data_IF_678025964948
#
_entry.id   IF_678025964948
#
_cell.length_a   1.000
_cell.length_b   1.000
_cell.length_c   1.000
_cell.angle_alpha   90.00
_cell.angle_beta   90.00
_cell.angle_gamma   90.00
#
_symmetry.space_group_name_H-M   'P 1'
#
loop_
_entity.id
_entity.type
_entity.pdbx_description
1 polymer ?
#
# COMPACT_ATOMS: atom_id res chain seq x y z
N UNK A 1 -0.66 5.53 -23.98
CA UNK A 1 0.47 6.43 -23.10
C UNK A 1 0.66 5.44 -22.15
N UNK A 2 2.11 5.51 -21.58
CA UNK A 2 2.51 5.09 -20.67
C UNK A 2 1.69 5.06 -19.51
N UNK A 3 1.15 3.75 -18.67
CA UNK A 3 0.85 3.85 -17.34
C UNK A 3 2.13 3.49 -16.21
N UNK A 4 2.81 4.11 -16.50
CA UNK A 4 3.78 3.87 -15.31
C UNK A 4 3.57 3.76 -13.88
N UNK A 5 4.13 2.53 -13.15
CA UNK A 5 3.78 3.31 -11.70
C UNK A 5 4.93 4.12 -11.45
N UNK A 6 4.81 5.50 -11.34
CA UNK A 6 5.55 6.29 -10.95
C UNK A 6 6.07 5.91 -9.39
N UNK A 7 7.10 5.52 -9.01
CA UNK A 7 7.45 5.82 -7.80
C UNK A 7 7.08 7.09 -6.87
N UNK A 8 5.80 7.02 -6.17
CA UNK A 8 6.04 8.24 -5.00
C UNK A 8 7.19 7.65 -4.15
N UNK A 9 8.25 8.32 -4.52
CA UNK A 9 8.96 8.85 -3.61
C UNK A 9 8.25 9.36 -2.27
N UNK A 10 8.34 8.90 -1.04
CA UNK A 10 8.24 9.11 -0.03
C UNK A 10 9.29 10.29 0.31
N UNK A 11 8.84 11.89 0.26
CA UNK A 11 9.72 12.80 0.57
C UNK A 11 10.24 12.89 1.62
N UNK A 12 11.35 12.92 1.92
CA UNK A 12 12.13 13.21 2.81
C UNK A 12 12.00 14.58 3.58
N UNK A 13 11.67 15.24 4.94
CA UNK A 13 11.34 16.21 5.27
C UNK A 13 12.38 17.57 5.08
N UNK A 14 11.70 18.94 4.41
CA UNK A 14 12.10 20.12 4.93
C UNK A 14 12.94 20.23 6.05
N UNK A 15 14.23 19.96 6.09
CA UNK A 15 14.70 20.68 7.50
C UNK A 15 15.12 22.47 6.84
N UNK A 16 14.54 23.11 7.77
CA UNK A 16 14.89 24.34 7.75
C UNK A 16 15.56 24.75 8.64
N UNK A 17 16.80 25.16 8.53
CA UNK A 17 18.47 25.83 8.87
C UNK A 17 17.70 25.90 10.54
N UNK A 18 18.53 25.22 11.20
CA UNK A 18 18.96 25.91 12.30
C UNK A 18 20.36 25.69 12.54
N UNK A 19 21.05 26.50 12.79
CA UNK A 19 22.48 26.32 13.13
C UNK A 19 22.12 25.98 14.77
N UNK A 20 22.76 24.71 14.89
CA UNK A 20 23.06 23.95 16.11
C UNK A 20 24.17 23.04 15.48
N UNK A 21 25.14 23.07 16.28
CA UNK A 21 26.78 22.13 16.27
C UNK A 21 26.14 20.52 16.82
N UNK A 22 25.10 20.20 15.92
CA UNK A 22 25.51 18.56 15.83
C UNK A 22 26.66 17.88 15.73
N UNK A 23 27.79 17.00 16.49
CA UNK A 23 28.48 16.32 16.15
C UNK A 23 27.82 15.52 14.97
N UNK A 24 28.47 15.79 13.79
CA UNK A 24 28.39 14.46 12.51
C UNK A 24 28.90 13.15 13.28
N UNK A 25 27.72 12.75 13.69
CA UNK A 25 27.92 11.04 13.68
C UNK A 25 28.20 10.74 12.34
N UNK A 26 29.28 10.22 11.51
CA UNK A 26 29.35 9.52 9.96
C UNK A 26 28.99 8.56 10.43
N UNK A 27 27.65 8.17 10.33
CA UNK A 27 27.01 6.91 10.09
C UNK A 27 27.42 6.62 8.31
N UNK A 28 28.15 5.60 8.15
CA UNK A 28 28.34 5.41 6.59
C UNK A 28 27.04 4.75 5.81
N UNK A 29 27.21 5.71 5.00
CA UNK A 29 26.45 5.96 3.83
C UNK A 29 26.43 4.02 3.19
N UNK A 30 25.63 3.29 3.39
CA UNK A 30 25.47 2.09 2.40
C UNK A 30 24.84 2.75 1.21
N UNK A 31 25.74 2.86 0.13
CA UNK A 31 25.43 3.15 -1.07
C UNK A 31 25.63 2.09 -1.75
N UNK A 32 24.40 1.34 -2.23
CA UNK A 32 24.58 0.21 -2.97
C UNK A 32 24.90 0.48 -4.68
N UNK A 33 25.96 0.94 -5.96
CA UNK A 33 25.87 1.23 -6.45
C UNK A 33 25.16 0.37 -7.23
N UNK A 34 24.61 0.86 -8.12
CA UNK A 34 23.52 -0.14 -9.47
C UNK A 34 24.16 -0.14 -10.66
N UNK A 35 24.88 0.48 -10.62
CA UNK A 35 25.92 0.08 -11.92
C UNK A 35 26.92 -1.03 -11.94
N UNK A 36 27.26 -1.28 -10.94
CA UNK A 36 27.88 -2.63 -10.52
C UNK A 36 27.32 -4.02 -11.09
N UNK A 37 25.88 -3.49 -11.28
CA UNK A 37 25.06 -4.87 -11.58
C UNK A 37 24.67 -4.85 -13.33
N UNK A 38 24.24 -6.23 -13.94
CA UNK A 38 24.15 -6.29 -15.40
C UNK A 38 22.75 -5.76 -15.22
N UNK A 39 22.38 -4.93 -16.16
CA UNK A 39 20.92 -4.20 -16.89
C UNK A 39 20.10 -5.34 -16.68
N UNK A 40 18.90 -5.24 -16.10
CA UNK A 40 17.58 -6.33 -16.43
C UNK A 40 16.57 -5.19 -15.58
N UNK A 41 15.04 -5.65 -16.29
CA UNK A 41 13.91 -4.93 -16.31
C UNK A 41 13.48 -4.59 -14.20
N UNK A 42 14.23 -5.78 -13.61
CA UNK A 42 13.74 -5.77 -12.38
C UNK A 42 14.35 -5.04 -11.77
N UNK A 43 15.87 -4.59 -12.11
CA UNK A 43 16.71 -3.59 -11.51
C UNK A 43 16.11 -2.54 -10.55
N UNK A 44 15.43 -2.51 -11.49
CA UNK A 44 14.11 -0.42 -11.20
C UNK A 44 13.21 -0.43 -11.03
N UNK A 45 12.59 -1.54 -10.98
CA UNK A 45 11.04 -1.81 -10.40
C UNK A 45 10.81 -2.33 -9.45
N UNK A 46 11.35 -2.74 -8.80
CA UNK A 46 11.41 -3.89 -7.27
C UNK A 46 11.88 -2.68 -6.12
N UNK A 47 11.72 -3.66 -5.19
CA UNK A 47 12.58 -2.43 -4.00
C UNK A 47 13.86 -2.32 -4.16
N UNK A 48 14.51 -0.93 -3.94
CA UNK A 48 15.51 -0.75 -3.91
C UNK A 48 17.19 -1.56 -2.99
N UNK A 49 17.62 -2.04 -3.90
CA UNK A 49 19.30 -2.65 -3.74
C UNK A 49 19.89 -2.19 -2.05
N UNK A 50 19.54 -0.55 -2.44
CA UNK A 50 20.23 0.26 -1.34
C UNK A 50 20.41 -0.44 0.25
N UNK A 51 18.33 -1.32 0.06
CA UNK A 51 18.13 -1.16 0.83
C UNK A 51 18.46 -3.02 1.88
N UNK A 52 19.36 -3.69 0.39
CA UNK A 52 19.64 -4.78 1.50
C UNK A 52 21.14 -4.69 1.86
N UNK A 53 20.68 -4.44 3.02
CA UNK A 53 21.63 -3.90 4.36
C UNK A 53 21.68 -4.26 5.74
N UNK A 54 22.54 -4.67 6.45
CA UNK A 54 22.37 -4.79 7.75
C UNK A 54 21.45 -3.45 8.26
N UNK A 55 20.25 -4.04 9.25
CA UNK A 55 19.29 -3.76 9.81
C UNK A 55 18.04 -3.52 8.80
N UNK A 56 18.13 -3.85 8.02
CA UNK A 56 17.08 -3.38 6.63
C UNK A 56 16.71 -4.77 5.99
N UNK A 57 16.11 -5.10 4.87
CA UNK A 57 15.46 -5.84 4.38
C UNK A 57 16.21 -6.91 4.33
N UNK A 58 15.77 -8.40 4.55
CA UNK A 58 15.68 -9.89 4.18
C UNK A 58 16.16 -10.23 3.14
N UNK A 59 17.20 -10.50 2.40
CA UNK A 59 17.31 -11.46 0.88
C UNK A 59 16.52 -12.43 0.96
N UNK A 60 15.07 -12.35 0.28
CA UNK A 60 14.88 -14.12 0.16
C UNK A 60 15.01 -14.56 -1.55
N UNK A 61 14.63 -15.60 -1.41
CA UNK A 61 14.89 -16.87 -2.87
C UNK A 61 13.52 -17.47 -2.73
N UNK A 62 12.79 -17.51 -3.90
CA UNK A 62 12.05 -18.74 -4.17
C UNK A 62 12.54 -19.89 -3.99
N UNK A 63 11.40 -20.44 -3.01
CA UNK A 63 11.43 -21.57 -2.58
C UNK A 63 12.41 -21.80 -0.92
N UNK A 64 12.97 -20.94 -0.77
CA UNK A 64 12.78 -20.77 1.16
C UNK A 64 12.33 -21.19 1.74
N UNK A 65 12.84 -22.01 2.75
CA UNK A 65 12.27 -22.37 4.24
C UNK A 65 12.01 -21.46 5.13
N UNK A 66 11.20 -20.80 6.11
CA UNK A 66 10.95 -20.52 7.31
C UNK A 66 10.22 -21.05 8.16
N UNK A 67 10.80 -21.00 9.42
CA UNK A 67 9.87 -21.79 10.44
C UNK A 67 10.31 -23.42 10.78
N UNK A 68 11.72 -23.81 10.75
CA UNK A 68 11.94 -24.72 10.19
C UNK A 68 11.70 -26.15 9.62
N UNK A 69 10.89 -24.92 8.32
CA UNK A 69 10.65 -25.86 6.86
C UNK A 69 9.13 -25.66 6.74
N UNK A 70 8.32 -25.18 7.72
CA UNK A 70 6.66 -24.92 7.71
C UNK A 70 6.49 -24.23 6.89
N UNK A 71 7.18 -22.81 6.30
CA UNK A 71 6.51 -21.97 5.05
C UNK A 71 7.55 -22.17 4.72
N UNK A 72 7.06 -22.43 3.13
CA UNK A 72 8.21 -22.39 2.05
C UNK A 72 7.79 -20.70 1.21
N UNK A 73 8.49 -20.33 0.62
CA UNK A 73 8.33 -18.79 0.19
C UNK A 73 7.92 -19.72 -1.74
N UNK A 74 6.97 -19.16 -2.45
CA UNK A 74 6.64 -19.25 -3.59
C UNK A 74 6.21 -18.13 -4.66
N UNK A 75 6.15 -17.11 -4.36
CA UNK A 75 6.03 -16.17 -5.27
C UNK A 75 5.65 -14.56 -3.76
N UNK A 76 6.27 -13.24 -4.75
CA UNK A 76 6.13 -11.64 -3.72
C UNK A 76 5.07 -11.12 -4.33
N UNK A 77 4.08 -10.97 -3.49
CA UNK A 77 2.89 -10.28 -3.35
C UNK A 77 3.15 -8.77 -2.96
N UNK A 78 4.48 -8.33 -2.67
CA UNK A 78 4.44 -6.91 -2.13
C UNK A 78 5.54 -6.30 -1.65
N UNK A 79 5.99 -5.16 -1.47
CA UNK A 79 7.11 -4.56 -0.52
C UNK A 79 6.56 -3.20 -0.01
N UNK A 80 6.77 -2.55 0.87
CA UNK A 80 6.64 -1.31 1.69
C UNK A 80 7.91 -0.89 2.74
N UNK A 81 7.60 0.16 3.16
CA UNK A 81 8.70 0.89 3.71
C UNK A 81 9.56 0.48 5.05
N UNK A 82 8.85 -0.92 5.58
CA UNK A 82 9.40 -1.64 6.56
C UNK A 82 9.45 -2.67 6.55
N UNK A 83 8.73 -3.07 5.38
CA UNK A 83 9.06 -4.80 5.17
C UNK A 83 8.53 -5.79 3.98
N UNK A 84 8.82 -6.89 2.94
CA UNK A 84 8.57 -7.45 1.63
C UNK A 84 7.43 -8.59 2.45
N UNK A 85 6.58 -8.59 1.68
CA UNK A 85 5.31 -9.69 1.76
C UNK A 85 5.06 -10.44 0.40
N UNK A 86 5.43 -11.72 1.13
CA UNK A 86 5.79 -13.29 0.29
C UNK A 86 4.22 -14.35 0.48
N UNK A 87 4.03 -14.48 -0.93
CA UNK A 87 3.17 -15.80 -0.63
C UNK A 87 3.57 -17.05 -0.40
N UNK A 88 3.13 -17.96 0.81
CA UNK A 88 3.56 -19.35 1.33
C UNK A 88 2.84 -20.15 1.38
N UNK A 89 3.37 -21.34 1.16
CA UNK A 89 2.87 -22.46 1.56
C UNK A 89 2.65 -22.82 3.03
N UNK A 90 1.81 -23.19 4.24
CA UNK A 90 1.69 -23.62 5.23
C UNK A 90 1.80 -25.29 5.15
N UNK A 91 3.04 -25.61 4.98
CA UNK A 91 2.76 -27.35 5.26
C UNK A 91 2.35 -27.89 6.25
N UNK A 92 1.96 -27.22 7.29
CA UNK A 92 1.08 -28.12 8.38
C UNK A 92 -0.20 -27.36 7.97
N UNK A 93 -0.65 -26.67 7.07
CA UNK A 93 -2.72 -26.42 7.07
C UNK A 93 -2.89 -26.83 5.66
N UNK A 94 -1.78 -27.10 5.09
CA UNK A 94 -1.90 -27.26 3.25
C UNK A 94 -2.82 -26.05 2.62
N UNK A 95 -2.22 -24.75 2.91
CA UNK A 95 -2.98 -23.81 2.40
C UNK A 95 -1.86 -22.29 2.35
N UNK A 96 -2.21 -21.86 1.22
CA UNK A 96 -1.70 -20.47 1.06
C UNK A 96 -1.86 -19.27 2.24
N UNK A 97 -0.79 -18.74 2.48
CA UNK A 97 -0.57 -17.00 3.50
C UNK A 97 0.20 -16.65 2.48
N UNK A 98 0.28 -15.17 4.08
CA UNK A 98 1.17 -14.06 3.51
C UNK A 98 1.98 -14.61 4.81
N UNK A 99 3.38 -14.05 4.30
CA UNK A 99 4.61 -13.93 5.02
C UNK A 99 5.29 -12.84 4.66
N UNK A 100 4.92 -11.82 5.94
CA UNK A 100 5.71 -10.61 5.76
C UNK A 100 7.09 -10.47 6.90
N UNK A 101 7.87 -9.53 6.39
CA UNK A 101 8.91 -9.96 6.49
C UNK A 101 9.63 -8.37 7.14
N UNK A 102 9.82 -8.13 8.28
CA UNK A 102 9.86 -6.47 8.68
C UNK A 102 11.46 -6.85 8.71
N UNK A 103 11.97 -5.44 8.09
CA UNK A 103 13.46 -5.23 8.51
C UNK A 103 13.98 -5.18 10.27
N UNK A 104 15.26 -5.72 9.85
CA UNK A 104 16.01 -6.01 11.44
C UNK A 104 16.11 -4.81 12.30
N UNK A 105 16.10 -3.72 12.00
CA UNK A 105 15.86 -2.41 12.77
C UNK A 105 14.84 -2.31 13.19
N UNK A 106 13.49 -2.54 13.00
CA UNK A 106 12.18 -2.12 13.49
C UNK A 106 12.26 -2.58 14.70
N UNK A 107 12.59 -2.92 15.86
CA UNK A 107 12.39 -3.11 17.22
C UNK A 107 10.80 -3.77 17.44
N UNK A 108 10.03 -2.92 17.70
CA UNK A 108 8.17 -3.55 18.17
C UNK A 108 7.41 -3.15 16.53
N UNK A 109 7.31 -4.08 16.31
CA UNK A 109 6.33 -4.27 15.07
C UNK A 109 4.67 -4.54 15.81
N UNK A 110 4.30 -4.75 16.87
CA UNK A 110 2.96 -4.62 17.65
C UNK A 110 2.65 -3.15 17.79
N UNK A 111 3.04 -1.94 17.47
CA UNK A 111 2.99 -0.40 17.27
C UNK A 111 2.01 -1.00 16.08
N UNK A 112 2.27 -1.59 14.83
CA UNK A 112 2.03 -1.51 14.12
C UNK A 112 0.58 -2.64 13.41
N UNK A 113 0.01 -3.45 14.50
CA UNK A 113 -0.99 -4.22 14.23
C UNK A 113 -2.14 -4.15 14.83
N UNK A 114 -3.09 -3.89 14.50
CA UNK A 114 -4.72 -4.23 14.68
C UNK A 114 -4.99 -5.62 13.68
N UNK A 115 -4.96 -6.35 12.98
CA UNK A 115 -4.42 -7.18 12.53
C UNK A 115 -4.40 -8.54 12.92
N UNK A 116 -5.17 -10.17 12.64
CA UNK A 116 -5.28 -10.86 13.17
C UNK A 116 -4.00 -11.73 12.44
N UNK A 117 -2.60 -11.48 13.31
CA UNK A 117 -1.80 -12.32 12.97
C UNK A 117 -2.05 -13.82 13.76
N UNK A 118 -1.97 -14.82 12.31
CA UNK A 118 -1.68 -16.00 12.65
C UNK A 118 -0.70 -16.82 13.11
N UNK A 119 0.83 -16.32 12.94
CA UNK A 119 2.03 -17.12 13.53
C UNK A 119 2.44 -16.19 13.77
N UNK A 120 3.74 -15.91 14.31
CA UNK A 120 5.04 -14.93 14.69
C UNK A 120 6.24 -15.53 14.93
N UNK A 121 7.36 -15.36 13.87
CA UNK A 121 8.85 -16.03 15.01
C UNK A 121 9.84 -14.55 14.39
N UNK A 122 10.62 -15.13 14.73
CA UNK A 122 12.10 -14.45 14.61
C UNK A 122 12.91 -15.25 13.34
N UNK A 123 13.78 -14.79 12.81
CA UNK A 123 14.47 -15.61 11.98
C UNK A 123 15.55 -14.44 11.36
N UNK A 124 16.64 -14.88 11.85
CA UNK A 124 18.21 -14.67 11.75
C UNK A 124 18.99 -14.74 10.34
N UNK A 125 18.99 -13.93 9.73
CA UNK A 125 19.40 -13.38 8.72
C UNK A 125 20.84 -13.07 8.30
N UNK A 126 21.63 -12.66 6.96
CA UNK A 126 22.60 -12.15 6.85
C UNK A 126 22.42 -10.65 6.71
N UNK A 127 21.16 -9.89 7.03
CA UNK A 127 21.16 -8.66 7.15
C UNK A 127 20.67 -7.95 8.21
N UNK A 128 20.51 -9.59 9.50
CA UNK A 128 20.28 -8.98 11.18
C UNK A 128 19.09 -10.32 11.39
N UNK A 129 18.61 -10.20 12.55
CA UNK A 129 17.25 -10.80 13.05
C UNK A 129 15.67 -10.20 12.64
N UNK A 130 15.56 -10.80 11.81
CA UNK A 130 14.19 -10.29 11.22
C UNK A 130 12.54 -10.75 11.96
N UNK A 131 11.84 -9.98 12.33
CA UNK A 131 10.73 -10.38 12.80
C UNK A 131 9.84 -10.93 11.58
N UNK A 132 9.17 -11.75 11.63
CA UNK A 132 8.24 -12.35 9.98
C UNK A 132 6.94 -13.09 10.65
N UNK A 133 5.86 -12.27 10.30
CA UNK A 133 4.43 -12.35 10.70
C UNK A 133 3.84 -13.02 9.64
N UNK A 134 2.89 -13.84 9.72
CA UNK A 134 2.03 -14.85 9.28
C UNK A 134 0.18 -14.19 9.07
N UNK A 135 -0.03 -14.16 7.91
CA UNK A 135 -1.24 -13.34 7.96
C UNK A 135 -2.16 -14.46 6.48
N UNK A 136 -3.18 -14.39 7.06
CA UNK A 136 -4.05 -14.93 5.73
C UNK A 136 -3.70 -14.58 4.50
N UNK A 137 -3.82 -15.37 3.55
CA UNK A 137 -3.82 -14.42 2.19
C UNK A 137 -4.52 -13.81 1.59
N UNK A 138 -4.34 -12.75 1.27
CA UNK A 138 -5.33 -11.38 1.08
C UNK A 138 -5.62 -11.19 -0.69
N UNK A 139 -6.34 -10.90 -0.94
CA UNK A 139 -7.15 -10.58 -2.40
C UNK A 139 -6.11 -9.47 -3.05
N UNK A 140 -6.25 -8.85 -4.74
CA UNK A 140 -5.45 -7.89 -5.10
C UNK A 140 -5.78 -6.37 -3.59
N UNK A 141 -4.54 -5.16 -3.58
CA UNK A 141 -5.62 -4.34 -2.64
C UNK A 141 -5.69 -3.32 -4.04
N UNK A 142 -6.83 -2.84 -2.97
CA UNK A 142 -7.69 -1.55 -3.73
C UNK A 142 -7.26 -1.56 -5.08
N UNK A 143 -6.01 -0.77 -4.58
CA UNK A 143 -5.42 0.19 -5.54
C UNK A 143 -5.00 -0.79 -6.71
N UNK A 144 -4.88 -1.66 -6.45
CA UNK A 144 -4.80 -2.57 -8.42
C UNK A 144 -5.79 -3.06 -9.00
N UNK A 145 -6.98 -3.24 -7.76
CA UNK A 145 -7.95 -3.21 -8.75
C UNK A 145 -8.54 -1.98 -9.17
N UNK A 146 -8.41 -1.08 -8.53
CA UNK A 146 -8.60 0.67 -9.52
C UNK A 146 -7.91 0.38 -10.26
N UNK A 147 -6.42 0.08 -10.49
CA UNK A 147 -6.29 0.55 -11.59
C UNK A 147 -5.88 -0.77 -12.99
N UNK A 148 -6.50 -1.95 -12.81
CA UNK A 148 -7.09 -2.63 -13.18
C UNK A 148 -8.32 -2.08 -14.29
N UNK A 149 -9.71 -1.87 -13.38
CA UNK A 149 -10.38 -1.21 -13.87
C UNK A 149 -10.34 0.14 -14.58
N UNK A 150 -9.32 0.75 -14.36
CA UNK A 150 -9.10 1.80 -15.01
C UNK A 150 -8.65 1.77 -16.70
N UNK A 151 -7.89 0.89 -16.64
CA UNK A 151 -7.48 0.41 -17.83
C UNK A 151 -7.89 -0.26 -18.93
N UNK A 152 -8.89 -1.64 -17.85
CA UNK A 152 -10.06 -1.47 -18.78
C UNK A 152 -11.26 -0.53 -19.46
N UNK A 153 -11.66 0.04 -18.99
CA UNK A 153 -12.61 1.31 -19.22
C UNK A 153 -13.81 0.44 -17.93
N UNK A 154 -14.00 -0.26 -17.70
CA UNK A 154 -15.08 -0.95 -16.67
C UNK A 154 -14.72 0.22 -15.35
N UNK A 155 -15.96 -0.65 -14.71
CA UNK A 155 -16.74 0.27 -13.73
C UNK A 155 -17.08 -0.60 -12.69
N UNK A 156 -16.57 -0.31 -11.25
CA UNK A 156 -16.85 -1.25 -9.74
C UNK A 156 -18.23 -1.41 -10.02
N UNK A 157 -19.38 -2.65 -9.63
CA UNK A 157 -20.61 -2.70 -9.34
C UNK A 157 -21.00 -1.91 -7.92
N UNK A 158 -22.02 -0.55 -7.95
CA UNK A 158 -22.81 0.29 -6.90
C UNK A 158 -22.92 -0.40 -5.79
N UNK A 159 -22.94 -1.69 -5.77
CA UNK A 159 -22.93 -2.38 -4.55
C UNK A 159 -21.05 -2.80 -4.17
N UNK A 160 -20.72 -2.85 -4.30
CA UNK A 160 -19.09 -2.82 -4.52
C UNK A 160 -18.52 -1.50 -4.20
N UNK A 161 -18.76 -0.46 -4.93
CA UNK A 161 -18.62 0.88 -4.26
C UNK A 161 -19.02 1.16 -2.77
N UNK A 162 -20.50 0.71 -2.94
CA UNK A 162 -20.68 1.18 -1.38
C UNK A 162 -20.35 0.23 0.41
N UNK A 163 -20.08 -1.13 -0.42
CA UNK A 163 -19.02 -1.88 0.65
C UNK A 163 -17.79 -1.19 0.88
N UNK A 164 -16.90 -0.98 -0.40
CA UNK A 164 -15.96 0.14 0.27
C UNK A 164 -16.19 1.23 0.55
N UNK A 165 -16.88 1.94 0.54
CA UNK A 165 -16.74 3.25 0.94
C UNK A 165 -17.25 2.95 2.27
N UNK A 166 -18.28 2.17 2.75
CA UNK A 166 -18.75 2.29 4.38
C UNK A 166 -17.43 1.85 4.96
N UNK A 167 -16.61 0.79 4.19
CA UNK A 167 -15.59 0.01 5.49
C UNK A 167 -14.43 1.06 5.73
N UNK A 168 -13.85 1.66 4.19
CA UNK A 168 -13.23 2.95 4.32
C UNK A 168 -13.50 3.94 5.48
N UNK A 169 -14.81 4.01 5.66
CA UNK A 169 -15.04 5.51 6.84
C UNK A 169 -14.58 5.49 8.29
N UNK A 170 -13.93 4.24 8.40
CA UNK A 170 -14.45 3.75 9.92
C UNK A 170 -13.20 3.34 10.57
N UNK A 171 -12.04 3.91 9.96
CA UNK A 171 -10.48 3.58 10.50
C UNK A 171 -9.39 4.14 10.27
N UNK A 172 -9.19 5.53 10.19
CA UNK A 172 -8.58 6.38 10.41
C UNK A 172 -6.80 6.31 9.37
N UNK A 173 -6.45 5.23 8.74
CA UNK A 173 -5.18 5.01 7.73
C UNK A 173 -6.05 4.84 6.60
N UNK A 174 -6.47 5.90 5.47
CA UNK A 174 -7.28 5.25 4.28
C UNK A 174 -6.45 5.39 3.22
N UNK A 175 -6.29 4.28 2.68
CA UNK A 175 -5.36 4.14 1.27
C UNK A 175 -5.48 2.88 0.68
N UNK A 176 -5.98 3.16 -0.73
CA UNK A 176 -6.05 1.81 -0.87
C UNK A 176 -5.17 0.52 -1.22
N UNK A 177 -4.06 0.88 -1.05
CA UNK A 177 -3.06 0.47 -0.69
C UNK A 177 -2.61 -0.69 0.42
N UNK A 178 -3.36 0.32 1.66
CA UNK A 178 -3.91 -0.49 2.74
C UNK A 178 -5.37 -1.20 3.02
N UNK A 179 -6.12 -1.89 1.90
CA UNK A 179 -7.10 -1.87 1.74
C UNK A 179 -7.06 -3.37 1.26
N UNK A 180 -7.49 -4.30 1.26
CA UNK A 180 -7.64 -5.61 0.08
C UNK A 180 -8.87 -6.53 0.93
N UNK A 181 -9.19 -7.42 0.19
CA UNK A 181 -10.45 -8.35 0.08
C UNK A 181 -9.48 -9.79 0.54
N UNK A 182 -10.71 -10.29 1.47
CA UNK A 182 -10.49 -11.26 2.19
C UNK A 182 -10.78 -12.33 0.84
N UNK A 183 -9.77 -13.28 0.99
CA UNK A 183 -9.39 -14.10 -0.23
C UNK A 183 -9.57 -16.26 0.74
N UNK A 184 -10.77 -16.44 -0.18
CA UNK A 184 -11.29 -17.80 0.58
C UNK A 184 -10.84 -18.70 -0.51
N UNK A 185 -11.03 -18.49 -1.55
CA UNK A 185 -10.85 -19.67 -2.53
C UNK A 185 -9.26 -19.79 -3.15
N UNK A 186 -8.51 -18.75 -3.22
CA UNK A 186 -7.16 -18.52 -3.56
C UNK A 186 -6.15 -19.02 -2.58
N UNK A 187 -6.63 -19.12 -1.41
CA UNK A 187 -6.32 -19.55 -0.22
C UNK A 187 -5.72 -21.01 -0.24
N UNK A 188 -7.26 -21.63 -1.06
CA UNK A 188 -6.85 -23.34 -1.03
C UNK A 188 -6.96 -23.69 -2.15
N UNK A 189 -5.81 -22.83 -3.44
CA UNK A 189 -6.36 -23.43 -4.58
C UNK A 189 -4.98 -23.75 -4.75
N UNK A 190 -4.49 -24.99 -6.07
CA UNK A 190 -3.35 -25.31 -6.22
C UNK A 190 -2.80 -24.42 -7.01
N UNK A 191 -1.22 -24.76 -6.54
CA UNK A 191 0.08 -23.94 -7.49
C UNK A 191 -0.34 -23.44 -8.50
N UNK A 192 -1.50 -24.23 -9.85
CA UNK A 192 -1.40 -23.71 -10.86
C UNK A 192 -2.29 -22.75 -10.62
N UNK A 193 -3.59 -23.15 -10.15
CA UNK A 193 -4.91 -22.04 -10.38
C UNK A 193 -4.25 -20.68 -9.28
N UNK A 194 -3.38 -20.97 -8.10
CA UNK A 194 -2.84 -20.01 -8.07
C UNK A 194 -1.94 -19.01 -8.90
N UNK A 195 -1.27 -19.66 -9.63
CA UNK A 195 -0.11 -18.80 -10.35
C UNK A 195 -1.08 -18.11 -11.90
N UNK A 196 -2.07 -18.92 -12.46
CA UNK A 196 -3.38 -18.15 -13.07
C UNK A 196 -3.73 -17.23 -12.99
N UNK A 197 -4.10 -16.95 -11.46
CA UNK A 197 -4.54 -15.74 -10.71
C UNK A 197 -3.49 -14.79 -10.46
N UNK A 198 -2.44 -15.04 -9.87
CA UNK A 198 -1.34 -14.21 -9.37
C UNK A 198 -0.36 -13.80 -10.55
N UNK A 199 -0.37 -14.76 -11.61
CA UNK A 199 0.90 -14.91 -12.69
C UNK A 199 1.77 -15.59 -12.13
N UNK A 200 2.93 -16.25 -13.24
CA UNK A 200 3.95 -16.87 -12.93
C UNK A 200 4.96 -16.15 -12.71
N UNK A 201 5.56 -16.96 -11.14
CA UNK A 201 6.90 -15.18 -10.55
C UNK A 201 8.31 -15.67 -11.96
N UNK A 202 8.21 -13.69 -11.94
CA UNK A 202 9.17 -13.82 -12.72
C UNK A 202 10.90 -13.91 -12.56
N UNK A 203 11.96 -13.85 -12.63
CA UNK A 203 13.07 -13.87 -11.57
C UNK A 203 13.98 -13.69 -12.65
N UNK A 204 14.60 -12.79 -12.03
CA UNK A 204 15.94 -11.76 -12.89
C UNK A 204 17.50 -12.53 -11.76
N UNK A 205 18.45 -13.22 -12.65
CA UNK A 205 19.80 -13.04 -11.53
C UNK A 205 20.46 -12.38 -10.94
N UNK A 206 20.33 -11.54 -9.87
CA UNK A 206 21.50 -10.67 -9.31
C UNK A 206 23.15 -10.75 -9.38
N UNK A 207 23.55 -10.42 -10.63
CA UNK A 207 25.15 -10.32 -11.40
C UNK A 207 25.59 -9.31 -11.45
N UNK A 208 26.76 -8.83 -10.78
CA UNK A 208 27.94 -8.26 -11.46
C UNK A 208 28.27 -8.25 -12.57
N UNK A 209 28.69 -6.74 -12.47
CA UNK A 209 29.18 -6.58 -14.39
C UNK A 209 30.84 -7.11 -14.27
N UNK A 210 31.14 -6.99 -13.17
CA UNK A 210 32.67 -7.56 -13.11
C UNK A 210 33.01 -9.09 -12.87
N UNK A 211 31.84 -9.76 -12.72
CA UNK A 211 31.81 -11.25 -12.34
C UNK A 211 32.17 -11.55 -11.06
N UNK A 212 32.56 -10.32 -10.04
CA UNK A 212 32.29 -10.71 -8.92
C UNK A 212 31.69 -11.58 -8.08
N UNK A 213 31.57 -12.02 -6.91
CA UNK A 213 30.82 -12.52 -6.10
C UNK A 213 30.00 -11.12 -5.14
N UNK A 214 28.63 -11.78 -5.37
CA UNK A 214 27.23 -10.88 -4.73
C UNK A 214 28.16 -10.11 -3.16
N UNK A 215 28.23 -9.00 -2.90
CA UNK A 215 27.98 -9.00 -1.10
C UNK A 215 27.07 -9.90 -0.05
N UNK A 216 27.75 -10.34 1.06
CA UNK A 216 26.77 -10.63 2.20
C UNK A 216 25.75 -10.24 2.15
N UNK A 217 24.45 -10.08 2.24
CA UNK A 217 23.14 -9.89 2.48
C UNK A 217 22.22 -9.05 0.91
N UNK A 218 22.67 -9.09 0.10
CA UNK A 218 22.26 -9.10 -1.16
C UNK A 218 21.43 -10.05 -1.47
N UNK A 219 20.23 -10.14 -2.34
CA UNK A 219 19.65 -11.43 -3.16
C UNK A 219 20.44 -12.00 -4.09
N UNK A 220 19.95 -13.28 -4.42
CA UNK A 220 20.53 -14.09 -5.54
C UNK A 220 20.11 -13.41 -6.81
N UNK A 221 19.06 -13.43 -6.29
CA UNK A 221 17.34 -13.12 -7.71
C UNK A 221 16.52 -11.96 -6.96
N UNK A 222 16.23 -11.42 -7.68
CA UNK A 222 15.41 -10.74 -8.36
C UNK A 222 14.02 -10.77 -8.62
N UNK A 223 13.12 -11.26 -7.62
CA UNK A 223 11.63 -11.48 -8.03
C UNK A 223 10.78 -10.40 -8.21
N UNK A 224 10.20 -10.47 -9.30
CA UNK A 224 8.55 -9.57 -9.34
C UNK A 224 7.69 -9.90 -8.39
N UNK A 225 6.83 -8.74 -8.12
CA UNK A 225 5.32 -8.62 -7.52
C UNK A 225 4.39 -9.33 -8.39
N UNK A 226 3.72 -10.39 -7.83
CA UNK A 226 2.54 -10.91 -8.30
C UNK A 226 1.66 -9.41 -9.33
N UNK A 227 1.27 -9.63 -10.45
CA UNK A 227 0.81 -8.73 -11.21
C UNK A 227 -1.34 -9.03 -10.95
N UNK A 228 -1.41 -10.21 -10.43
CA UNK A 228 -3.05 -10.51 -10.50
C UNK A 228 -3.66 -10.30 -11.80
N UNK A 229 -3.59 -11.27 -12.63
CA UNK A 229 -4.04 -11.54 -14.05
C UNK A 229 -5.34 -11.69 -13.97
N UNK A 230 -6.39 -12.78 -13.23
CA UNK A 230 -7.25 -13.14 -13.33
C UNK A 230 -8.11 -13.00 -11.88
N UNK A 231 -8.27 -11.72 -11.23
CA UNK A 231 -8.76 -11.12 -10.30
C UNK A 231 -10.54 -11.70 -11.01
N UNK A 232 -11.34 -11.88 -9.93
CA UNK A 232 -12.82 -12.14 -9.70
C UNK A 232 -13.40 -11.91 -8.55
N UNK A 233 -14.22 -10.48 -8.67
CA UNK A 233 -14.78 -10.43 -7.69
C UNK A 233 -16.05 -11.43 -6.72
N UNK A 234 -15.58 -11.63 -5.72
CA UNK A 234 -16.52 -12.49 -4.97
C UNK A 234 -17.41 -12.33 -4.28
N UNK A 235 -18.84 -13.00 -4.15
CA UNK A 235 -19.83 -12.23 -3.29
C UNK A 235 -19.50 -12.15 -2.16
N UNK A 236 -18.80 -13.03 -1.54
CA UNK A 236 -18.84 -13.36 -0.04
C UNK A 236 -17.33 -12.57 0.30
N UNK A 237 -17.13 -11.89 -0.68
CA UNK A 237 -15.62 -10.99 -0.08
C UNK A 237 -15.82 -10.14 1.69
N UNK A 238 -14.75 -9.98 2.19
CA UNK A 238 -15.07 -9.21 3.57
C UNK A 238 -13.85 -8.06 3.00
N UNK A 239 -14.11 -6.62 3.39
CA UNK A 239 -13.28 -5.84 3.59
C UNK A 239 -11.96 -5.79 4.44
N UNK A 240 -10.55 -6.11 4.28
CA UNK A 240 -9.50 -6.15 5.19
C UNK A 240 -8.89 -4.99 5.11
N UNK A 241 -8.37 -4.35 6.30
CA UNK A 241 -7.25 -3.60 6.38
C UNK A 241 -6.11 -3.61 7.11
N UNK A 242 -5.12 -3.35 6.21
CA UNK A 242 -3.47 -4.55 6.18
C UNK A 242 -2.45 -3.44 7.36
N UNK A 243 -2.74 -1.96 7.17
CA UNK A 243 -1.86 -1.28 8.28
C UNK A 243 -2.61 -0.01 8.83
N UNK A 244 -1.62 -0.44 9.99
CA UNK A 244 -2.68 0.54 11.02
C UNK A 244 -0.82 1.62 11.53
N UNK A 245 -0.40 1.19 11.37
CA UNK A 245 0.68 1.72 12.02
C UNK A 245 1.20 3.24 11.89
N UNK A 246 0.54 4.02 11.17
CA UNK A 246 0.18 5.39 11.02
C UNK A 246 -0.47 6.27 11.48
N UNK A 247 -1.36 5.30 12.36
CA UNK A 247 -2.79 5.65 12.86
C UNK A 247 -1.80 6.43 14.38
N UNK A 248 -2.74 7.90 14.57
CA UNK A 248 -2.49 8.43 15.63
C UNK A 248 -3.72 8.64 16.60
N UNK A 249 -3.64 8.87 17.74
CA UNK A 249 -4.71 9.35 18.89
C UNK A 249 -4.96 10.92 18.38
N UNK A 250 -5.86 10.97 18.69
CA UNK A 250 -6.38 12.54 18.76
C UNK A 250 -6.22 13.50 19.81
N UNK A 251 -4.80 14.57 19.35
CA UNK A 251 -4.33 14.96 20.83
C UNK A 251 -2.77 14.47 20.39
N UNK A 252 -2.23 13.60 19.99
CA UNK A 252 -1.01 12.35 19.75
C UNK A 252 -0.58 12.60 18.72
N UNK A 253 -0.98 14.01 17.50
CA UNK A 253 -0.60 13.83 16.38
C UNK A 253 0.86 13.96 15.97
N UNK A 254 1.86 13.14 15.05
CA UNK A 254 2.89 13.45 14.67
C UNK A 254 3.53 14.88 14.04
N UNK A 255 4.49 15.03 13.92
CA UNK A 255 5.15 16.44 13.46
C UNK A 255 5.01 16.59 12.47
N UNK A 256 5.20 15.21 11.65
CA UNK A 256 5.03 15.01 10.23
C UNK A 256 4.55 13.94 9.84
N UNK A 257 3.18 13.64 8.84
CA UNK A 257 2.67 12.98 8.44
C UNK A 257 3.46 11.98 7.36
N UNK A 258 3.08 10.66 7.06
CA UNK A 258 3.51 10.07 6.35
C UNK A 258 1.63 10.09 5.01
N UNK A 259 2.26 10.07 3.72
CA UNK A 259 1.03 10.36 2.59
C UNK A 259 1.32 9.89 1.68
N UNK A 260 0.87 9.05 0.51
CA UNK A 260 1.00 8.89 -0.69
C UNK A 260 0.52 10.50 -1.44
N UNK A 261 0.96 10.84 -2.73
CA UNK A 261 0.94 11.87 -3.39
C UNK A 261 -0.33 12.01 -4.04
N UNK A 262 -0.92 11.32 -4.31
CA UNK A 262 -2.80 11.09 -4.69
C UNK A 262 -3.52 11.31 -3.39
N UNK A 263 -3.06 11.10 -2.01
CA UNK A 263 -3.98 10.99 -0.75
C UNK A 263 -3.23 12.74 -0.31
N UNK A 264 -2.47 13.68 -1.25
CA UNK A 264 -1.66 14.44 0.37
C UNK A 264 -3.11 15.49 0.63
N UNK A 265 -3.00 15.82 1.65
CA UNK A 265 -3.89 16.56 2.37
C UNK A 265 -3.68 18.38 2.25
N UNK A 266 -5.08 19.12 2.15
CA UNK A 266 -4.59 20.56 1.61
C UNK A 266 -3.91 21.03 3.17
N UNK A 267 -4.09 20.73 4.49
CA UNK A 267 -3.60 21.70 5.85
C UNK A 267 -2.12 20.85 5.69
N UNK A 268 -1.41 20.21 5.29
CA UNK A 268 -0.13 19.31 5.61
C UNK A 268 0.83 20.59 3.99
N UNK A 269 0.28 21.15 3.41
CA UNK A 269 0.57 21.78 2.32
C UNK A 269 1.16 23.05 3.22
N UNK A 270 0.06 23.95 3.42
CA UNK A 270 -0.10 25.04 4.13
C UNK A 270 0.04 25.34 4.88
N UNK A 271 0.65 24.21 6.28
CA UNK A 271 0.22 24.53 7.36
C UNK A 271 1.10 23.35 8.00
N UNK A 272 1.95 23.25 9.22
CA UNK A 272 2.65 22.18 10.37
C UNK A 272 1.99 21.87 11.22
N UNK A 273 0.32 21.99 11.26
CA UNK A 273 -0.33 21.52 11.96
C UNK A 273 -1.67 20.46 11.33
N UNK A 274 -2.21 19.10 11.71
CA UNK A 274 -3.15 18.63 11.21
C UNK A 274 -3.54 18.11 12.53
N UNK A 275 -5.35 17.16 12.41
CA UNK A 275 -5.96 16.63 13.11
C UNK A 275 -6.54 15.32 12.05
N UNK A 276 -7.35 14.28 13.01
CA UNK A 276 -8.01 13.25 12.50
C UNK A 276 -8.90 13.50 10.64
N UNK A 277 -9.16 15.21 10.74
CA UNK A 277 -9.76 15.47 9.47
C UNK A 277 -8.71 14.95 8.27
N UNK A 278 -7.64 14.91 8.80
CA UNK A 278 -6.98 14.02 7.26
C UNK A 278 -7.45 12.97 6.92
N UNK A 279 -7.98 12.43 7.64
CA UNK A 279 -8.79 10.77 7.09
C UNK A 279 -9.79 11.09 6.22
N UNK A 280 -10.73 12.27 6.95
CA UNK A 280 -12.02 12.56 6.18
C UNK A 280 -11.73 12.68 4.75
N UNK A 281 -10.81 14.16 4.81
CA UNK A 281 -10.27 14.19 3.04
C UNK A 281 -9.49 13.07 1.95
N UNK A 282 -8.80 11.94 2.95
CA UNK A 282 -8.65 10.75 2.51
C UNK A 282 -9.87 9.53 2.34
N UNK A 283 -10.60 9.60 2.73
CA UNK A 283 -12.07 9.02 2.39
C UNK A 283 -12.46 9.82 1.75
N UNK A 284 -12.42 11.17 1.34
CA UNK A 284 -13.00 10.98 0.24
C UNK A 284 -12.57 11.18 -1.55
N UNK A 285 -11.26 10.94 -1.46
CA UNK A 285 -10.44 10.64 -2.63
C UNK A 285 -10.58 9.29 -2.61
N UNK A 286 -10.81 8.02 -1.83
CA UNK A 286 -10.99 7.26 -1.78
C UNK A 286 -12.49 6.66 -2.35
N UNK A 287 -13.43 7.35 -1.91
CA UNK A 287 -14.66 7.15 -2.70
C UNK A 287 -14.62 7.65 -3.72
N UNK A 288 -14.15 9.16 -4.07
CA UNK A 288 -13.96 9.43 -5.56
C UNK A 288 -13.36 8.02 -6.61
N UNK A 289 -11.94 7.65 -5.84
CA UNK A 289 -11.62 7.05 -6.82
C UNK A 289 -12.59 5.37 -6.98
N UNK A 290 -13.63 4.92 -6.00
CA UNK A 290 -14.17 4.19 -6.24
C UNK A 290 -15.25 4.21 -7.28
N UNK A 291 -15.92 5.60 -7.63
CA UNK A 291 -16.90 5.85 -7.94
C UNK A 291 -16.71 6.30 -9.51
N UNK A 292 -14.88 6.63 -9.84
CA UNK A 292 -14.38 7.38 -11.01
C UNK A 292 -13.66 6.29 -11.57
N UNK A 293 -13.13 5.17 -10.83
CA UNK A 293 -11.77 4.22 -11.37
C UNK A 293 -10.44 5.28 -11.44
N UNK A 294 -10.38 6.24 -10.96
CA UNK A 294 -9.38 6.90 -10.93
C UNK A 294 -9.39 7.81 -9.67
N UNK A 295 -7.81 8.18 -9.09
CA UNK A 295 -7.99 9.27 -8.03
C UNK A 295 -7.96 10.85 -9.00
N UNK A 296 -8.73 11.49 -7.75
CA UNK A 296 -9.08 13.11 -8.10
C UNK A 296 -7.29 13.63 -8.43
N UNK A 297 -6.74 13.86 -7.70
CA UNK A 297 -5.54 14.54 -7.81
C UNK A 297 -3.97 13.56 -8.08
N UNK A 298 -3.28 14.20 -8.57
CA UNK A 298 -1.51 13.74 -9.21
C UNK A 298 -0.67 14.60 -8.39
N UNK A 299 -0.03 14.13 -8.24
CA UNK A 299 1.97 14.67 -7.20
C UNK A 299 2.19 14.48 -8.51
N UNK A 300 3.02 15.34 -9.02
CA UNK A 300 3.75 15.20 -9.80
C UNK A 300 5.28 15.98 -9.51
N UNK A 301 5.70 16.25 -8.02
CA UNK A 301 6.66 16.52 -7.45
C UNK A 301 6.31 18.33 -6.90
N UNK A 302 5.29 18.77 -7.30
CA UNK A 302 5.02 20.47 -6.39
C UNK A 302 3.85 20.70 -6.45
N UNK A 303 3.94 20.65 -4.85
CA UNK A 303 3.08 21.42 -4.51
C UNK A 303 1.62 22.13 -4.83
N UNK A 304 2.28 23.55 -5.81
CA UNK A 304 1.44 24.33 -6.42
C UNK A 304 0.43 23.84 -7.59
N UNK A 305 0.83 22.00 -8.36
CA UNK A 305 0.42 21.84 -9.31
C UNK A 305 -0.83 20.87 -8.26
N UNK A 306 -0.18 20.32 -7.39
CA UNK A 306 -1.33 19.85 -6.57
C UNK A 306 -2.78 20.65 -6.32
N UNK A 307 -2.62 21.75 -5.99
CA UNK A 307 -3.43 22.99 -5.24
C UNK A 307 -4.30 23.40 -6.72
N UNK A 308 -3.57 23.38 -7.56
CA UNK A 308 -4.44 23.87 -8.52
C UNK A 308 -5.38 23.16 -8.91
N UNK A 309 -5.42 21.52 -8.66
CA UNK A 309 -6.16 20.39 -9.15
C UNK A 309 -6.94 20.57 -7.64
N UNK A 310 -6.86 21.30 -6.52
CA UNK A 310 -7.89 20.91 -5.65
C UNK A 310 -8.69 22.01 -6.12
N UNK A 311 -8.53 23.26 -5.90
CA UNK A 311 -8.94 25.06 -5.81
C UNK A 311 -9.57 25.45 -7.32
N UNK A 312 -8.60 24.76 -8.31
CA UNK A 312 -8.27 26.13 -9.23
C UNK A 312 -9.52 25.78 -10.01
N UNK A 313 -9.43 26.90 -11.50
CA UNK A 313 -10.26 26.69 -12.37
C UNK A 313 -10.18 25.73 -13.03
N UNK A 314 -11.12 24.54 -12.67
CA UNK A 314 -10.98 23.17 -13.51
C UNK A 314 -10.38 21.88 -12.57
N UNK A 315 -10.65 22.24 -11.10
CA UNK A 315 -10.62 21.53 -10.18
C UNK A 315 -11.00 20.26 -10.25
N UNK A 316 -10.62 18.74 -9.91
CA UNK A 316 -10.65 17.56 -10.56
C UNK A 316 -12.02 17.10 -9.67
N UNK A 317 -12.30 17.69 -8.58
CA UNK A 317 -13.72 17.02 -7.84
C UNK A 317 -14.63 17.13 -8.51
N UNK A 318 -15.14 15.92 -8.86
CA UNK A 318 -16.49 16.01 -9.90
C UNK A 318 -17.33 16.62 -9.49
N UNK A 319 -18.70 17.00 -11.03
CA UNK A 319 -19.38 18.18 -10.53
C UNK A 319 -20.99 17.00 -10.60
N UNK A 320 -20.26 15.70 -11.15
CA UNK A 320 -21.75 15.22 -11.33
C UNK A 320 -20.88 13.44 -11.07
N UNK A 321 -21.97 12.61 -11.00
CA UNK A 321 -21.89 11.07 -10.69
C UNK A 321 -23.25 10.47 -11.79
N UNK A 322 -22.51 9.65 -13.18
CA UNK A 322 -23.31 9.67 -14.18
C UNK A 322 -24.39 8.28 -13.56
N UNK A 323 -23.77 7.53 -12.57
CA UNK A 323 -24.97 6.46 -12.17
C UNK A 323 -25.91 6.77 -11.27
N UNK A 324 -27.61 6.81 -11.10
CA UNK A 324 -28.16 7.03 -10.11
C UNK A 324 -27.74 6.48 -8.97
N UNK A 325 -27.90 5.13 -8.96
CA UNK A 325 -27.58 4.56 -7.73
C UNK A 325 -26.56 4.90 -6.88
N UNK A 326 -25.43 5.34 -7.76
CA UNK A 326 -24.14 6.15 -6.82
C UNK A 326 -24.33 7.70 -6.83
N UNK A 327 -25.18 8.27 -7.22
CA UNK A 327 -25.08 9.81 -7.27
C UNK A 327 -25.85 10.43 -5.64
N UNK A 328 -26.14 10.00 -4.92
CA UNK A 328 -25.86 10.22 -3.18
C UNK A 328 -24.55 10.62 -2.92
N UNK A 329 -23.86 9.78 -3.42
CA UNK A 329 -21.84 9.86 -2.59
C UNK A 329 -21.66 11.18 -3.41
N UNK A 330 -22.10 11.92 -4.22
CA UNK A 330 -21.23 12.72 -4.72
C UNK A 330 -20.99 14.38 -3.59
N UNK A 331 -22.68 14.32 -3.22
CA UNK A 331 -22.47 15.56 -1.89
C UNK A 331 -21.55 14.75 -0.76
N UNK A 332 -21.29 13.39 -0.36
CA UNK A 332 -20.45 12.70 0.16
C UNK A 332 -19.13 13.08 0.14
N UNK A 333 -18.58 12.98 -1.40
CA UNK A 333 -17.57 13.11 -1.75
C UNK A 333 -17.04 14.64 -1.63
N UNK A 334 -17.83 15.75 -1.98
CA UNK A 334 -17.46 17.11 -2.11
C UNK A 334 -17.67 17.55 -0.60
N UNK A 335 -18.51 16.84 0.39
CA UNK A 335 -18.55 17.50 1.59
C UNK A 335 -16.93 16.68 2.33
N UNK A 336 -16.31 15.61 2.44
CA UNK A 336 -15.31 15.23 2.68
C UNK A 336 -14.35 16.09 2.12
N UNK A 337 -14.41 16.06 0.73
CA UNK A 337 -13.50 16.98 0.11
C UNK A 337 -13.13 18.60 0.41
N UNK A 338 -13.85 19.05 1.39
CA UNK A 338 -13.42 20.51 1.49
C UNK A 338 -12.59 20.86 1.64
N UNK A 339 -11.92 21.82 0.85
CA UNK A 339 -10.19 22.35 1.29
C UNK A 339 -9.96 22.70 2.82
N UNK A 340 -11.11 23.57 3.46
CA UNK A 340 -10.87 23.88 4.27
C UNK A 340 -11.40 22.60 5.41
N UNK A 341 -10.46 22.21 6.35
CA UNK A 341 -10.54 21.06 7.38
C UNK A 341 -11.68 20.84 8.05
N UNK A 342 -12.35 22.59 8.54
CA UNK A 342 -13.21 22.37 9.50
C UNK A 342 -14.68 22.32 8.97
N UNK A 343 -14.28 22.93 7.50
CA UNK A 343 -15.83 22.85 6.69
C UNK A 343 -16.05 21.48 6.32
N UNK A 344 -15.42 20.81 6.48
CA UNK A 344 -15.15 18.81 6.06
C UNK A 344 -16.55 18.36 6.68
N UNK A 345 -17.51 17.55 6.10
CA UNK A 345 -18.60 16.71 6.48
C UNK A 345 -17.62 16.17 8.02
N UNK A 346 -18.69 15.34 8.99
CA UNK A 346 -18.09 14.23 9.68
C UNK A 346 -18.81 13.20 9.30
N UNK A 347 -18.14 12.00 9.69
CA UNK A 347 -17.82 10.83 9.49
C UNK A 347 -19.42 9.87 9.34
N UNK A 348 -20.11 10.77 10.71
CA UNK A 348 -21.52 10.17 10.90
C UNK A 348 -22.37 10.57 9.64
N UNK A 349 -22.31 11.95 9.57
CA UNK A 349 -23.19 12.35 8.35
C UNK A 349 -23.04 11.57 7.06
N UNK A 350 -22.03 11.00 6.65
CA UNK A 350 -21.30 10.38 5.49
C UNK A 350 -21.74 8.71 5.77
N UNK A 351 -22.09 8.46 6.80
CA UNK A 351 -22.01 7.31 7.23
C UNK A 351 -23.44 6.99 6.91
N UNK A 352 -24.40 8.21 7.76
CA UNK A 352 -25.80 7.91 7.53
C UNK A 352 -25.79 8.24 5.54
N UNK A 353 -25.45 8.58 4.60
CA UNK A 353 -26.18 8.63 3.10
C UNK A 353 -25.61 7.51 2.63
N UNK A 354 -25.10 6.65 3.04
CA UNK A 354 -23.68 5.60 2.70
C UNK A 354 -24.84 4.18 2.80
N UNK A 355 -25.66 4.00 4.22
CA UNK A 355 -26.04 3.35 4.61
C UNK A 355 -27.61 3.37 3.95
N UNK A 356 -28.15 5.04 3.87
CA UNK A 356 -29.37 5.09 2.61
C UNK A 356 -29.06 4.37 1.58
N UNK A 357 -28.21 4.93 0.87
CA UNK A 357 -27.78 4.30 -0.10
C UNK A 357 -27.86 2.45 -0.38
N UNK A 358 -27.27 2.17 0.66
CA UNK A 358 -27.24 0.51 0.40
C UNK A 358 -28.60 -0.09 0.91
N UNK A 359 -29.49 0.62 1.85
CA UNK A 359 -30.61 0.10 1.78
C UNK A 359 -31.86 0.25 0.34
N UNK A 360 -31.36 1.71 -0.02
CA UNK A 360 -32.33 1.22 -1.69
C UNK A 360 -31.96 0.44 -2.21
N UNK A 361 -30.12 -0.21 -2.58
CA UNK A 361 -30.00 -1.23 -3.77
C UNK A 361 -30.08 -2.84 -3.29
N UNK A 362 -30.62 -2.80 -1.78
CA UNK A 362 -31.43 -4.23 -1.40
C UNK A 362 -32.88 -4.23 -1.76
N UNK A 363 -33.11 -3.03 -2.16
CA UNK A 363 -35.01 -3.35 -2.57
C UNK A 363 -35.51 -2.92 -3.82
#
# INVERSE_FOLDING_TARGET
>A
MYCGCVEDEMLPARVGRTTALVKEIKTPTWTCDISLFCQNNLLYTHESLSRYRPGEYHPVTLGDTFKNGRYRVYHKLGWGGVSTVWLADDRDRNRWFSLRIITADLRDPRELENSKVLDNFSHEGPNGVHQCLVFELLDPSVDRVLADYCEGHDKLCPETVLRMSTAGMCHGDISGRNMAFSCTHLSHASENETFEVLGTPEIEPLVRVDGAPLQNGLPTQLVKAAEWVEWVDEDDEEFRLLDVGESFLQGEEPKVLAQPGTLRVPETIFTDSFNYRVDLWRAGCMIHSFVFTTYPFWYLGEDEGLVFQMIGPGTKIRREVRDPKLAPLLPVIQGLMRFLPSARITADKALNVLSRTGTQLEQ
#
